data_IF_050253164394
#
_entry.id   IF_050253164394
#
_cell.length_a   1.000
_cell.length_b   1.000
_cell.length_c   1.000
_cell.angle_alpha   90.00
_cell.angle_beta   90.00
_cell.angle_gamma   90.00
#
_symmetry.space_group_name_H-M   'P 1'
#
loop_
_entity.id
_entity.type
_entity.pdbx_description
1 polymer ?
#
# COMPACT_ATOMS: atom_id res chain seq x y z
N UNK A 1 0.26 12.48 -11.58
CA UNK A 1 -0.84 12.09 -12.59
C UNK A 1 -1.40 11.13 -12.10
N UNK A 2 -0.80 10.17 -11.93
CA UNK A 2 -0.85 8.30 -11.57
C UNK A 2 -1.41 8.18 -10.15
N UNK A 3 -0.47 8.83 -9.20
CA UNK A 3 -1.50 8.78 -8.07
C UNK A 3 -2.30 9.42 -8.05
N UNK A 4 -2.67 10.46 -8.15
CA UNK A 4 -4.09 11.27 -8.04
C UNK A 4 -5.21 10.59 -8.32
N UNK A 5 -5.38 9.53 -9.51
CA UNK A 5 -6.17 9.19 -9.83
C UNK A 5 -6.49 7.73 -9.38
N UNK A 6 -5.02 6.88 -8.62
CA UNK A 6 -5.42 6.21 -7.27
C UNK A 6 -5.80 6.26 -6.29
N UNK A 7 -5.81 8.05 -5.62
CA UNK A 7 -5.85 8.20 -4.66
C UNK A 7 -7.53 8.48 -5.13
N UNK A 8 -7.95 9.28 -5.52
CA UNK A 8 -9.19 9.22 -6.14
C UNK A 8 -10.16 8.17 -6.57
N UNK A 9 -9.77 7.03 -7.19
CA UNK A 9 -10.41 5.66 -7.22
C UNK A 9 -10.68 5.13 -5.79
N UNK A 10 -9.51 5.38 -4.41
CA UNK A 10 -9.51 4.61 -3.45
C UNK A 10 -10.37 5.44 -2.45
N UNK A 11 -10.45 6.67 -2.61
CA UNK A 11 -11.41 7.93 -1.97
C UNK A 11 -13.20 7.22 -2.25
N UNK A 12 -13.43 6.74 -3.71
CA UNK A 12 -14.52 6.57 -3.75
C UNK A 12 -15.12 5.05 -3.01
N UNK A 13 -14.06 4.22 -2.80
CA UNK A 13 -14.10 3.01 -2.71
C UNK A 13 -13.97 3.31 -0.76
N UNK A 14 -13.51 3.95 -0.43
CA UNK A 14 -13.90 4.67 1.50
C UNK A 14 -15.26 5.18 1.79
N UNK A 15 -15.73 5.84 0.22
CA UNK A 15 -16.86 6.62 0.66
C UNK A 15 -18.06 6.06 0.65
N UNK A 16 -17.82 4.83 0.22
CA UNK A 16 -18.59 3.76 0.02
C UNK A 16 -18.68 2.65 1.56
N UNK A 17 -17.76 3.12 2.80
CA UNK A 17 -17.31 2.72 4.09
C UNK A 17 -16.90 1.22 3.71
N UNK A 18 -16.05 0.85 2.20
CA UNK A 18 -15.32 -0.34 1.90
C UNK A 18 -13.53 -0.23 2.29
N UNK A 19 -12.75 -1.28 2.66
CA UNK A 19 -12.00 -1.02 2.56
C UNK A 19 -10.93 -2.14 1.52
N UNK A 20 -10.09 -1.57 0.86
CA UNK A 20 -9.63 -2.20 -0.18
C UNK A 20 -8.76 -3.87 0.63
N UNK A 21 -7.62 -3.99 1.03
CA UNK A 21 -7.06 -4.47 1.82
C UNK A 21 -5.95 -5.15 1.09
N UNK A 22 -6.18 -5.34 -0.53
CA UNK A 22 -4.84 -5.29 -1.31
C UNK A 22 -4.43 -4.99 -1.92
N UNK A 23 -4.22 -3.49 -1.31
CA UNK A 23 -3.82 -1.94 -2.27
C UNK A 23 -2.36 -2.85 -3.21
N UNK A 24 -2.23 -2.74 -4.19
CA UNK A 24 -0.58 -2.73 -4.81
C UNK A 24 -1.08 -2.74 -6.72
N UNK A 25 0.87 -2.63 -7.46
CA UNK A 25 0.35 -2.29 -8.17
C UNK A 25 0.15 -3.00 -9.45
N UNK A 26 -0.06 -4.38 -9.14
CA UNK A 26 -0.68 -5.69 -9.67
C UNK A 26 -2.49 -5.53 -9.92
N UNK A 27 -2.51 -4.50 -8.91
CA UNK A 27 -4.25 -4.09 -8.44
C UNK A 27 -4.49 -2.67 -9.26
N UNK A 28 -3.92 -2.14 -9.94
CA UNK A 28 -4.10 -0.70 -10.62
C UNK A 28 -4.14 -1.01 -11.91
N UNK A 29 -4.85 -0.68 -12.64
CA UNK A 29 -5.08 -1.23 -14.16
C UNK A 29 -5.23 0.29 -14.83
N UNK A 30 -4.45 0.38 -15.73
CA UNK A 30 -4.02 1.49 -16.84
C UNK A 30 -5.06 1.07 -18.33
N UNK A 31 -6.40 1.55 -18.27
CA UNK A 31 -7.00 1.08 -19.85
C UNK A 31 -6.49 2.67 -20.44
N UNK A 32 -7.16 2.62 -22.21
CA UNK A 32 -6.55 3.70 -23.04
C UNK A 32 -6.80 5.00 -22.41
N UNK A 33 -6.10 6.11 -23.10
CA UNK A 33 -5.87 7.26 -22.82
C UNK A 33 -5.36 7.26 -21.25
N UNK A 34 -4.96 6.73 -20.48
CA UNK A 34 -3.80 7.25 -19.53
C UNK A 34 -4.90 6.90 -18.08
N UNK A 35 -6.32 6.26 -18.24
CA UNK A 35 -7.39 6.25 -17.45
C UNK A 35 -6.77 5.14 -16.41
N UNK A 36 -6.52 5.45 -15.24
CA UNK A 36 -6.39 4.87 -14.02
C UNK A 36 -7.26 3.94 -13.00
N UNK A 37 -7.40 2.96 -12.85
CA UNK A 37 -8.38 2.55 -11.82
C UNK A 37 -7.36 1.11 -11.20
N UNK A 38 -8.77 1.25 -9.84
CA UNK A 38 -8.19 0.33 -8.55
C UNK A 38 -9.18 -1.17 -8.78
N UNK A 39 -8.65 -2.57 -9.37
CA UNK A 39 -8.78 -3.68 -9.71
C UNK A 39 -9.44 -3.84 -7.88
N UNK A 40 -9.63 -5.36 -8.10
CA UNK A 40 -9.91 -6.50 -7.10
C UNK A 40 -9.75 -5.94 -6.03
N UNK A 41 -11.15 -5.13 -5.95
CA UNK A 41 -11.88 -5.18 -4.51
C UNK A 41 -12.00 -5.90 -3.65
N UNK A 42 -11.11 -6.07 -2.28
CA UNK A 42 -10.93 -7.21 -1.44
C UNK A 42 -11.82 -7.82 -0.93
N UNK A 43 -12.79 -8.31 -2.07
CA UNK A 43 -13.98 -8.63 -0.62
C UNK A 43 -14.16 -9.85 -0.55
N UNK A 44 -13.77 -10.13 1.10
CA UNK A 44 -13.31 -11.43 1.47
C UNK A 44 -11.76 -11.42 1.17
N UNK A 45 -11.21 -12.14 1.68
CA UNK A 45 -9.37 -12.50 1.34
C UNK A 45 -9.93 -14.16 1.46
N UNK A 46 -9.08 -14.86 0.80
CA UNK A 46 -9.06 -16.01 0.11
C UNK A 46 -10.31 -16.78 0.41
N UNK A 47 -11.10 -17.22 0.25
CA UNK A 47 -12.14 -18.09 0.53
C UNK A 47 -12.00 -19.32 1.67
N UNK A 48 -10.80 -19.96 1.07
CA UNK A 48 -10.57 -20.99 1.71
C UNK A 48 -9.19 -20.33 3.37
N UNK A 49 -9.34 -19.27 3.13
CA UNK A 49 -8.60 -18.75 4.99
C UNK A 49 -9.75 -17.74 5.84
N UNK A 50 -8.90 -18.33 7.11
CA UNK A 50 -9.82 -17.87 8.15
C UNK A 50 -10.27 -16.21 7.95
N UNK A 51 -11.11 -15.77 8.60
CA UNK A 51 -11.67 -13.91 8.41
C UNK A 51 -10.49 -12.84 9.06
N UNK A 52 -9.73 -13.85 10.25
CA UNK A 52 -8.51 -13.00 10.58
C UNK A 52 -6.97 -13.33 10.16
N UNK A 53 -6.99 -14.08 8.91
CA UNK A 53 -5.62 -13.81 8.08
C UNK A 53 -5.14 -13.49 7.21
N UNK A 54 -3.86 -12.80 7.45
CA UNK A 54 -3.17 -11.79 6.70
C UNK A 54 -3.05 -12.27 5.39
N UNK A 55 -3.44 -11.28 4.38
CA UNK A 55 -3.17 -11.70 2.83
C UNK A 55 -2.84 -10.41 2.01
N UNK A 56 -2.65 -10.71 0.34
CA UNK A 56 -1.87 -9.57 0.15
C UNK A 56 -0.67 -9.72 -0.31
N UNK A 57 -0.08 -8.71 -0.82
CA UNK A 57 1.07 -8.31 -1.35
C UNK A 57 2.17 -7.75 -0.59
N UNK A 58 2.61 -8.39 -0.06
CA UNK A 58 3.55 -7.99 1.88
C UNK A 58 4.31 -6.98 2.07
N UNK A 59 5.11 -6.50 0.43
CA UNK A 59 5.92 -4.86 0.36
C UNK A 59 4.73 -4.25 0.45
N UNK A 60 3.32 -4.15 0.34
CA UNK A 60 2.28 -2.87 0.61
C UNK A 60 1.02 -3.51 1.55
N UNK A 61 1.66 -4.30 2.97
CA UNK A 61 1.02 -4.47 3.48
C UNK A 61 1.11 -3.85 5.13
N UNK A 62 0.29 -2.85 5.43
CA UNK A 62 1.17 -1.85 6.45
C UNK A 62 1.18 -3.06 7.75
N UNK A 63 2.21 -2.55 8.78
CA UNK A 63 2.81 -2.90 9.79
C UNK A 63 1.63 -4.09 10.89
N UNK A 64 1.07 -2.85 11.20
CA UNK A 64 -0.19 -3.30 12.37
C UNK A 64 -0.91 -4.15 11.87
N UNK A 65 -1.10 -4.42 10.66
CA UNK A 65 -2.10 -5.93 9.82
C UNK A 65 -0.73 -7.43 9.53
N UNK A 66 0.22 -6.71 9.57
CA UNK A 66 1.21 -7.69 9.76
C UNK A 66 1.26 -8.17 11.14
N UNK A 67 1.28 -7.02 12.08
CA UNK A 67 0.95 -7.24 13.67
C UNK A 67 -0.17 -8.15 13.94
N UNK A 68 -1.17 -8.57 12.96
CA UNK A 68 -2.37 -9.35 13.30
C UNK A 68 -3.34 -8.72 13.31
N UNK A 69 -3.56 -7.16 13.64
CA UNK A 69 -4.39 -6.09 13.43
C UNK A 69 -5.12 -6.09 11.96
N UNK A 70 -6.29 -5.62 12.27
CA UNK A 70 -7.04 -6.09 11.06
C UNK A 70 -6.99 -5.07 10.05
N UNK A 71 -7.24 -4.61 9.14
CA UNK A 71 -7.05 -3.70 7.77
C UNK A 71 -8.34 -2.93 8.10
N UNK A 72 -7.71 -1.43 7.95
CA UNK A 72 -8.44 -0.09 8.13
C UNK A 72 -8.15 0.60 6.97
N UNK A 73 -9.12 1.96 7.03
CA UNK A 73 -8.67 2.27 5.91
C UNK A 73 -7.10 3.27 5.83
N UNK A 74 -6.59 3.80 6.79
CA UNK A 74 -5.50 3.95 7.27
C UNK A 74 -4.25 2.62 7.04
N UNK A 75 -4.72 1.22 6.51
CA UNK A 75 -3.92 0.73 6.18
C UNK A 75 -4.16 0.46 4.54
N UNK A 76 -4.92 1.19 3.53
CA UNK A 76 -4.95 1.39 2.37
C UNK A 76 -3.73 2.31 2.08
N UNK A 77 -3.99 3.38 2.99
CA UNK A 77 -3.33 4.63 2.75
C UNK A 77 -1.78 4.63 3.11
N UNK A 78 -1.49 3.47 3.70
CA UNK A 78 -0.16 2.44 3.73
C UNK A 78 0.53 2.12 2.51
N UNK A 79 -0.84 1.51 2.08
CA UNK A 79 -0.42 0.78 0.65
C UNK A 79 -0.33 2.09 -0.67
N UNK A 80 -0.54 3.03 -0.65
CA UNK A 80 -0.97 4.47 -0.83
C UNK A 80 0.56 5.07 -0.87
N UNK A 81 1.19 4.88 -0.08
CA UNK A 81 2.68 5.05 0.31
C UNK A 81 3.35 4.34 -0.66
N UNK A 82 3.49 2.85 -0.51
CA UNK A 82 4.47 2.12 -1.14
C UNK A 82 3.83 2.06 -2.57
N UNK A 83 2.69 2.49 -2.72
CA UNK A 83 2.71 2.47 -4.29
C UNK A 83 3.34 4.04 -5.24
N UNK A 84 3.47 5.06 -4.23
CA UNK A 84 4.03 6.32 -4.50
C UNK A 84 5.50 6.03 -4.26
N UNK A 85 5.94 5.24 -3.33
CA UNK A 85 7.48 4.91 -3.44
C UNK A 85 7.90 4.08 -5.30
N UNK A 86 7.14 3.33 -5.36
CA UNK A 86 7.09 2.50 -6.47
C UNK A 86 7.47 3.32 -7.42
N UNK A 87 5.95 4.26 -7.90
CA UNK A 87 6.18 5.06 -9.06
C UNK A 87 7.29 5.89 -9.16
N UNK A 88 7.92 6.34 -7.66
CA UNK A 88 8.83 7.36 -7.63
C UNK A 88 10.42 6.08 -7.99
N UNK A 89 10.05 4.90 -7.59
CA UNK A 89 11.72 4.71 -7.60
C UNK A 89 12.20 3.80 -8.67
N UNK A 90 10.04 3.12 -9.68
CA UNK A 90 10.35 2.38 -10.80
C UNK A 90 10.46 0.93 -10.53
N UNK A 91 10.54 0.62 -9.70
CA UNK A 91 10.99 -0.63 -8.69
C UNK A 91 9.95 -1.29 -8.06
N UNK A 92 9.73 -2.56 -7.46
CA UNK A 92 8.66 -2.87 -6.59
C UNK A 92 9.46 -2.78 -5.08
N UNK A 93 8.85 -2.48 -4.33
CA UNK A 93 8.86 -2.37 -2.62
C UNK A 93 10.09 -3.55 -2.30
N UNK A 94 10.92 -3.44 -1.72
CA UNK A 94 11.78 -4.47 -1.47
C UNK A 94 12.12 -5.62 -2.02
N UNK A 95 12.28 -4.91 -3.32
CA UNK A 95 12.97 -6.22 -4.52
C UNK A 95 13.80 -7.01 -4.31
N UNK A 96 15.18 -6.70 -3.78
CA UNK A 96 15.90 -6.87 -2.97
C UNK A 96 16.13 -7.85 -2.27
N UNK A 97 14.80 -7.87 -1.33
CA UNK A 97 14.68 -9.19 -0.33
C UNK A 97 14.32 -10.79 -0.69
N UNK A 98 14.94 -11.50 -0.34
CA UNK A 98 14.49 -13.02 -0.93
C UNK A 98 14.40 -13.79 0.30
N UNK A 99 14.30 -13.13 1.28
CA UNK A 99 13.35 -13.97 2.56
C UNK A 99 12.45 -13.18 3.22
N UNK A 100 10.87 -13.37 3.25
CA UNK A 100 9.78 -12.94 3.67
C UNK A 100 9.78 -12.56 4.93
N UNK A 101 10.34 -13.57 5.53
CA UNK A 101 10.08 -13.26 7.16
C UNK A 101 11.25 -12.53 8.26
N UNK A 102 12.22 -12.28 7.43
CA UNK A 102 13.13 -11.38 7.81
C UNK A 102 12.93 -10.08 7.22
N UNK A 103 12.04 -10.52 6.05
CA UNK A 103 11.54 -8.46 6.01
C UNK A 103 10.68 -8.39 6.62
N UNK A 104 9.53 -9.26 7.04
CA UNK A 104 8.58 -9.05 7.55
C UNK A 104 9.01 -8.46 9.10
N UNK A 105 10.01 -9.24 9.84
CA UNK A 105 10.75 -8.53 11.19
C UNK A 105 11.34 -7.27 10.80
N UNK A 106 11.99 -6.90 9.80
CA UNK A 106 12.21 -5.70 9.73
C UNK A 106 11.51 -4.54 9.24
N UNK A 107 10.09 -4.39 8.62
CA UNK A 107 9.13 -3.62 8.53
C UNK A 107 8.47 -3.99 9.99
N UNK A 108 8.24 -4.50 10.87
CA UNK A 108 7.92 -4.47 12.24
C UNK A 108 8.68 -3.47 12.90
N UNK A 109 9.69 -3.36 12.92
CA UNK A 109 11.02 -2.39 13.55
C UNK A 109 11.61 -1.23 12.70
N UNK A 110 10.19 -0.94 11.41
CA UNK A 110 10.13 0.38 11.18
C UNK A 110 11.14 0.93 9.79
N UNK A 111 11.47 -0.64 9.53
CA UNK A 111 12.22 -0.72 8.18
C UNK A 111 11.59 0.02 6.62
N UNK A 112 11.49 1.36 5.71
CA UNK A 112 11.15 1.47 4.68
C UNK A 112 12.16 1.69 3.72
N UNK A 113 11.47 1.74 2.04
CA UNK A 113 12.38 1.46 1.32
C UNK A 113 13.59 2.87 0.93
N UNK A 114 14.43 3.13 0.70
CA UNK A 114 15.33 3.66 0.86
C UNK A 114 14.90 4.72 -0.50
N UNK A 115 14.85 6.48 0.15
CA UNK A 115 14.07 7.56 -0.69
C UNK A 115 15.07 7.82 -2.24
N UNK A 116 14.65 7.56 -3.72
CA UNK A 116 15.47 7.99 -4.63
C UNK A 116 16.08 9.45 -4.28
N UNK A 117 16.79 9.86 -4.70
CA UNK A 117 17.68 11.55 -4.29
C UNK A 117 16.91 12.30 -5.21
N UNK A 118 15.89 11.57 -6.33
CA UNK A 118 15.57 12.70 -7.55
C UNK A 118 13.88 12.67 -7.42
N UNK A 119 13.39 12.41 -6.37
CA UNK A 119 12.12 12.62 -5.35
C UNK A 119 12.09 13.67 -4.97
N UNK A 120 10.90 14.39 -5.63
CA UNK A 120 10.50 15.74 -5.17
C UNK A 120 10.33 16.13 -3.85
N UNK A 121 10.64 16.68 -2.76
CA UNK A 121 10.59 16.98 -1.25
C UNK A 121 8.90 16.93 -0.92
N UNK A 122 7.78 17.55 -1.20
CA UNK A 122 6.86 17.83 -1.64
C UNK A 122 6.31 16.24 -1.29
N UNK A 123 7.11 15.41 -2.94
CA UNK A 123 6.18 14.29 -2.66
C UNK A 123 6.77 13.08 -1.61
N UNK A 124 7.97 13.53 -1.61
CA UNK A 124 8.50 12.38 -0.09
C UNK A 124 7.74 12.92 1.30
N UNK A 125 7.42 14.24 1.62
CA UNK A 125 6.64 14.55 2.30
C UNK A 125 4.93 13.53 3.04
N UNK A 126 4.42 14.10 1.57
CA UNK A 126 3.38 13.36 1.44
C UNK A 126 3.35 11.13 1.60
N UNK A 127 4.21 11.44 0.92
CA UNK A 127 4.75 9.30 0.65
C UNK A 127 5.51 9.22 2.26
N UNK A 128 6.01 9.78 2.62
CA UNK A 128 6.47 9.70 4.14
C UNK A 128 5.31 9.49 4.94
N UNK A 129 4.46 10.46 4.66
CA UNK A 129 3.17 10.48 5.89
C UNK A 129 2.58 9.27 6.38
N UNK A 130 1.87 8.95 4.51
CA UNK A 130 1.36 7.99 4.71
C UNK A 130 1.55 6.52 5.07
N UNK A 131 2.95 5.83 4.84
CA UNK A 131 3.33 4.91 5.33
C UNK A 131 4.01 5.12 6.97
N UNK A 132 3.32 6.16 7.74
CA UNK A 132 3.77 6.34 9.24
C UNK A 132 3.44 4.73 9.81
N UNK A 133 4.02 4.46 10.61
CA UNK A 133 4.43 3.39 11.44
C UNK A 133 2.90 3.60 12.90
N UNK A 134 3.03 4.36 13.16
CA UNK A 134 1.67 5.00 13.33
C UNK A 134 0.27 5.40 12.69
N UNK A 135 -0.72 4.14 12.51
CA UNK A 135 -2.05 4.45 11.21
C UNK A 135 -2.65 5.91 11.77
N UNK A 136 -2.61 6.30 13.15
CA UNK A 136 -2.94 7.52 13.26
C UNK A 136 -2.59 8.92 12.64
N UNK A 137 -1.42 8.79 12.56
CA UNK A 137 -0.49 9.86 11.79
C UNK A 137 -0.78 9.76 10.65
N UNK A 138 -0.92 8.94 9.77
CA UNK A 138 -1.30 8.93 8.37
C UNK A 138 -2.62 9.82 7.79
N UNK A 139 -2.72 10.35 6.75
CA UNK A 139 -3.53 11.52 6.40
C UNK A 139 -4.79 10.45 6.46
#
# INVERSE_FOLDING_TARGET
>A
KIVVYIIDALLRIHKENSIHGDLHSGNVLCLKDYDWYISDLGFCGPADKPIKSIYGNLPYIAPEVIAGKEYTYASDIYSIGMLMWEISSGQPPFANFENDVDLVIRILHGMRPKIKSRTPLEYIKIMTQCWDADPLKRP
#
